data_IF_502978023478
#
_entry.id   IF_502978023478
#
_cell.length_a   1.000
_cell.length_b   1.000
_cell.length_c   1.000
_cell.angle_alpha   90.00
_cell.angle_beta   90.00
_cell.angle_gamma   90.00
#
_symmetry.space_group_name_H-M   'P 1'
#
loop_
_entity.id
_entity.type
_entity.pdbx_description
1 polymer ?
#
# COMPACT_ATOMS: atom_id res chain seq x y z
N UNK A 1 -28.49 -27.10 -0.12
CA UNK A 1 -27.03 -26.43 -0.53
C UNK A 1 -27.33 -24.95 -0.83
N UNK A 2 -26.68 -24.52 0.33
CA UNK A 2 -26.66 -23.16 0.54
C UNK A 2 -25.28 -22.79 -0.17
N UNK A 3 -25.41 -22.23 -1.67
CA UNK A 3 -24.33 -21.69 -2.07
C UNK A 3 -23.61 -20.58 -1.37
N UNK A 4 -22.54 -19.92 -0.60
CA UNK A 4 -21.98 -19.12 -0.08
C UNK A 4 -21.90 -18.49 -1.28
N UNK A 5 -21.89 -17.16 -0.72
CA UNK A 5 -22.01 -15.60 -1.62
C UNK A 5 -20.59 -15.65 -1.79
N UNK A 6 -20.33 -15.55 -3.35
CA UNK A 6 -19.02 -15.53 -3.87
C UNK A 6 -18.56 -14.01 -3.66
N UNK A 7 -17.76 -14.41 -3.27
CA UNK A 7 -16.97 -12.93 -2.61
C UNK A 7 -16.95 -12.04 -3.98
N UNK A 8 -17.16 -10.93 -4.01
CA UNK A 8 -17.20 -9.99 -5.62
C UNK A 8 -15.53 -9.44 -5.71
N UNK A 9 -15.32 -9.24 -7.09
CA UNK A 9 -13.87 -9.52 -7.04
C UNK A 9 -13.37 -8.00 -6.81
N UNK A 10 -12.13 -7.95 -5.92
CA UNK A 10 -11.40 -7.23 -5.36
C UNK A 10 -10.39 -6.31 -6.76
N UNK A 11 -10.80 -5.22 -6.82
CA UNK A 11 -9.85 -3.87 -7.62
C UNK A 11 -8.89 -3.45 -6.60
N UNK A 12 -7.64 -3.57 -7.05
CA UNK A 12 -6.57 -3.13 -6.29
C UNK A 12 -6.05 -2.30 -7.02
N UNK A 13 -5.33 -1.16 -6.54
CA UNK A 13 -5.02 0.05 -6.70
C UNK A 13 -3.53 0.66 -5.37
N UNK A 14 -2.20 0.92 -5.94
CA UNK A 14 -1.38 1.60 -4.93
C UNK A 14 -1.77 3.08 -5.80
N UNK A 15 -1.42 4.00 -4.56
CA UNK A 15 -1.38 5.39 -4.76
C UNK A 15 0.24 5.55 -4.87
N UNK A 16 0.25 6.27 -6.41
CA UNK A 16 1.83 6.43 -6.74
C UNK A 16 2.60 6.97 -5.68
N UNK A 17 4.13 5.97 -6.23
CA UNK A 17 5.35 6.78 -4.78
C UNK A 17 4.86 6.71 -3.55
N UNK A 18 4.20 5.76 -2.82
CA UNK A 18 3.87 5.54 -1.74
C UNK A 18 3.41 4.13 -1.25
N UNK A 19 3.53 3.83 -0.08
CA UNK A 19 3.20 2.37 0.30
C UNK A 19 1.77 2.07 0.27
N UNK A 20 1.07 3.42 0.14
CA UNK A 20 -0.82 3.33 0.60
C UNK A 20 -1.38 2.72 -1.01
N UNK A 21 -2.23 1.37 -0.39
CA UNK A 21 -2.85 0.48 -1.39
C UNK A 21 -4.41 0.48 -1.31
N UNK A 22 -5.54 0.96 -2.37
CA UNK A 22 -6.41 0.65 -2.10
C UNK A 22 -7.47 -0.90 -2.24
N UNK A 23 -8.11 -1.15 -2.23
CA UNK A 23 -9.06 -1.94 -2.57
C UNK A 23 -10.46 -1.79 -2.32
N UNK A 24 -11.10 -2.26 -3.43
CA UNK A 24 -12.69 -2.12 -3.47
C UNK A 24 -13.24 -3.38 -4.27
N UNK A 25 -14.52 -4.04 -3.38
CA UNK A 25 -15.18 -4.75 -4.29
C UNK A 25 -16.08 -4.32 -5.04
N UNK A 26 -15.62 -4.51 -6.72
CA UNK A 26 -16.59 -4.08 -7.65
C UNK A 26 -16.24 -5.29 -9.19
N UNK A 27 -17.90 -6.01 -8.95
CA UNK A 27 -17.71 -6.71 -10.03
C UNK A 27 -17.79 -6.07 -11.92
N UNK A 28 -17.32 -6.84 -12.69
CA UNK A 28 -16.96 -6.74 -13.71
C UNK A 28 -16.30 -5.45 -14.36
N UNK A 29 -15.19 -4.71 -12.77
CA UNK A 29 -14.28 -4.34 -13.50
C UNK A 29 -13.04 -4.06 -14.70
N UNK A 30 -12.97 -3.25 -15.33
CA UNK A 30 -11.78 -3.65 -16.24
C UNK A 30 -10.74 -2.55 -16.39
N UNK A 31 -9.49 -2.66 -15.83
CA UNK A 31 -8.40 -1.84 -15.16
C UNK A 31 -8.74 -1.45 -17.19
N UNK A 32 -8.51 0.72 -17.11
CA UNK A 32 -7.30 0.75 -18.63
C UNK A 32 -6.74 0.93 -18.18
N UNK A 33 -5.31 0.55 -18.50
CA UNK A 33 -4.06 0.92 -18.04
C UNK A 33 -3.23 2.17 -18.72
N UNK A 34 -3.78 2.51 -20.35
CA UNK A 34 -3.82 3.49 -21.14
C UNK A 34 -4.23 4.68 -20.70
N UNK A 35 -5.60 5.07 -20.16
CA UNK A 35 -5.87 6.17 -19.41
C UNK A 35 -5.33 5.86 -18.17
N UNK A 36 -5.25 5.39 -17.17
CA UNK A 36 -4.32 5.04 -15.74
C UNK A 36 -3.30 6.03 -16.64
N UNK A 37 -2.18 5.52 -17.28
CA UNK A 37 -1.11 6.33 -17.56
C UNK A 37 -1.27 7.68 -17.98
N UNK A 38 -2.48 7.89 -19.32
CA UNK A 38 -2.37 9.33 -19.39
C UNK A 38 -2.99 10.23 -18.32
N UNK A 39 -3.42 9.24 -17.52
CA UNK A 39 -4.25 10.30 -16.20
C UNK A 39 -3.59 10.74 -15.43
N UNK A 40 -2.23 10.03 -15.52
CA UNK A 40 -0.64 10.13 -14.85
C UNK A 40 0.23 11.21 -15.46
N UNK A 41 -0.15 11.27 -16.80
CA UNK A 41 0.62 12.50 -17.18
C UNK A 41 0.31 13.93 -16.67
N UNK A 42 -1.29 13.96 -16.55
CA UNK A 42 -2.19 15.37 -16.76
C UNK A 42 -1.89 15.78 -14.85
N UNK A 43 -2.70 14.64 -14.11
CA UNK A 43 -2.20 14.31 -12.72
C UNK A 43 -1.12 14.34 -11.78
N UNK A 44 -0.45 13.59 -12.26
CA UNK A 44 0.62 13.21 -11.72
C UNK A 44 0.81 12.24 -10.79
N UNK A 45 0.92 12.63 -9.82
CA UNK A 45 1.48 11.17 -8.63
C UNK A 45 -0.15 10.76 -7.95
N UNK A 46 -1.37 11.73 -8.95
CA UNK A 46 -2.49 12.08 -7.81
C UNK A 46 -3.74 10.71 -8.40
N UNK A 47 -3.03 10.32 -9.69
CA UNK A 47 -4.00 9.37 -10.70
C UNK A 47 -3.50 7.66 -9.95
N UNK A 48 -4.70 7.23 -9.61
CA UNK A 48 -4.61 5.98 -8.56
C UNK A 48 -5.23 5.14 -9.52
N UNK A 49 -6.32 5.01 -10.06
CA UNK A 49 -6.92 3.68 -10.94
C UNK A 49 -8.20 4.26 -11.90
N UNK A 50 -7.82 3.98 -13.15
CA UNK A 50 -8.73 4.34 -14.34
C UNK A 50 -9.46 3.04 -14.82
N UNK A 51 -10.91 3.04 -15.13
CA UNK A 51 -11.27 1.75 -15.89
C UNK A 51 -12.45 1.77 -16.43
N UNK A 52 -13.44 0.77 -16.27
CA UNK A 52 -15.03 0.74 -17.06
C UNK A 52 -15.34 -0.70 -15.97
N UNK A 53 -16.85 -0.08 -15.98
CA UNK A 53 -17.49 -1.17 -14.92
C UNK A 53 -18.42 -1.56 -16.19
N UNK A 54 -18.24 -3.39 -16.56
CA UNK A 54 -19.12 -3.95 -17.25
C UNK A 54 -20.39 -4.78 -15.97
N UNK A 55 -21.23 -4.69 -16.68
CA UNK A 55 -22.33 -4.06 -17.98
C UNK A 55 -22.71 -2.66 -17.90
N UNK A 56 -22.42 -2.54 -17.23
CA UNK A 56 -23.25 -0.78 -16.86
C UNK A 56 -22.56 0.05 -17.54
N UNK A 57 -21.72 -0.01 -18.49
CA UNK A 57 -20.94 0.78 -19.26
C UNK A 57 -20.37 2.00 -18.40
N UNK A 58 -20.46 2.00 -17.24
CA UNK A 58 -19.85 2.88 -16.36
C UNK A 58 -18.60 3.32 -16.36
N UNK A 59 -17.68 4.83 -15.92
CA UNK A 59 -16.34 4.45 -16.06
C UNK A 59 -16.16 4.60 -14.27
N UNK A 60 -15.00 4.44 -13.65
CA UNK A 60 -14.96 4.42 -12.65
C UNK A 60 -13.11 5.19 -12.91
N UNK A 61 -13.09 6.39 -11.72
CA UNK A 61 -11.75 7.00 -11.98
C UNK A 61 -11.72 7.16 -10.28
N UNK A 62 -10.19 6.90 -9.76
CA UNK A 62 -9.86 7.01 -8.39
C UNK A 62 -8.62 7.80 -8.58
N UNK A 63 -8.86 9.22 -7.58
CA UNK A 63 -7.54 10.18 -7.93
C UNK A 63 -7.26 10.33 -5.71
N UNK A 64 -5.74 10.79 -5.46
CA UNK A 64 -5.56 10.68 -4.17
C UNK A 64 -4.87 11.76 -4.08
N UNK A 65 -4.92 12.70 -2.98
CA UNK A 65 -4.32 13.94 -2.94
C UNK A 65 -3.88 13.80 -1.48
N UNK A 66 -2.66 14.15 -1.40
CA UNK A 66 -1.92 13.88 0.56
C UNK A 66 -3.00 15.06 0.83
N UNK A 67 -3.68 14.79 2.03
CA UNK A 67 -3.95 15.63 3.03
C UNK A 67 -3.34 16.98 3.72
N UNK A 68 -3.28 17.92 3.21
CA UNK A 68 -3.27 19.52 4.28
C UNK A 68 -3.48 19.29 5.15
N UNK A 69 -2.97 19.23 6.15
CA UNK A 69 -4.02 19.65 7.81
C UNK A 69 -5.28 18.68 8.17
N UNK A 70 -5.62 19.35 8.87
CA UNK A 70 -7.26 18.56 8.88
C UNK A 70 -8.51 18.66 8.18
N UNK A 71 -8.12 18.05 6.73
CA UNK A 71 -9.36 17.58 6.02
C UNK A 71 -10.83 17.21 6.41
N UNK A 72 -11.58 17.80 6.75
CA UNK A 72 -12.60 16.96 6.45
C UNK A 72 -13.43 16.78 4.91
N UNK A 73 -14.22 15.42 4.87
CA UNK A 73 -15.04 14.87 3.57
C UNK A 73 -15.57 15.76 3.05
N UNK A 74 -16.38 16.83 4.20
CA UNK A 74 -17.15 17.93 3.63
C UNK A 74 -16.28 18.71 2.74
N UNK A 75 -15.14 19.12 3.16
CA UNK A 75 -14.33 20.02 2.86
C UNK A 75 -13.74 19.67 1.90
N UNK A 76 -13.61 18.19 1.51
CA UNK A 76 -12.56 17.72 0.37
C UNK A 76 -13.85 17.92 -0.75
N UNK A 77 -15.14 17.54 -0.21
CA UNK A 77 -16.37 17.60 -1.38
C UNK A 77 -16.50 19.42 -1.51
N UNK A 78 -16.35 20.22 -0.71
CA UNK A 78 -16.63 21.74 -1.34
C UNK A 78 -16.05 21.77 -2.40
N UNK A 79 -14.76 21.45 -2.06
CA UNK A 79 -13.29 21.91 -3.17
C UNK A 79 -13.19 21.29 -4.81
N UNK A 80 -14.09 20.13 -4.92
CA UNK A 80 -13.93 19.44 -5.72
C UNK A 80 -15.63 19.06 -6.40
N UNK A 81 -16.97 20.28 -5.93
CA UNK A 81 -18.32 19.40 -6.25
C UNK A 81 -18.38 20.87 -7.08
N UNK A 82 -18.97 21.35 -8.15
CA UNK A 82 -19.27 22.10 -8.93
C UNK A 82 -20.74 22.01 -9.56
N UNK A 83 -21.29 22.82 -9.41
CA UNK A 83 -22.85 23.00 -9.37
C UNK A 83 -23.92 22.83 -8.27
N UNK A 84 -25.03 22.16 -8.60
CA UNK A 84 -26.37 22.06 -7.04
C UNK A 84 -26.41 20.24 -7.15
N UNK A 85 -25.38 19.10 -6.83
CA UNK A 85 -25.70 18.36 -7.23
C UNK A 85 -26.49 17.54 -5.56
N UNK A 86 -27.03 16.96 -5.78
CA UNK A 86 -27.46 15.89 -4.88
C UNK A 86 -26.47 15.69 -3.86
N UNK A 87 -26.11 15.88 -2.61
CA UNK A 87 -25.82 15.77 -1.29
C UNK A 87 -26.07 14.16 -0.71
N UNK A 88 -25.28 13.72 -0.09
CA UNK A 88 -25.75 12.30 0.71
C UNK A 88 -24.08 12.28 1.73
N UNK A 89 -24.94 10.52 2.73
CA UNK A 89 -23.50 10.25 3.12
C UNK A 89 -23.40 8.89 3.51
N UNK A 90 -22.49 8.36 3.32
CA UNK A 90 -22.26 6.78 3.72
C UNK A 90 -21.33 6.61 4.66
N UNK A 91 -21.67 6.34 6.40
CA UNK A 91 -20.82 6.30 7.09
C UNK A 91 -19.67 7.40 7.33
N UNK A 92 -20.01 8.57 7.39
CA UNK A 92 -19.19 9.41 7.49
C UNK A 92 -18.62 9.94 5.85
N UNK A 93 -18.78 9.02 5.33
CA UNK A 93 -17.88 9.78 4.15
C UNK A 93 -19.18 10.57 3.22
N UNK A 94 -18.84 11.97 3.03
CA UNK A 94 -19.58 12.32 2.38
C UNK A 94 -19.25 11.77 0.49
N UNK A 95 -20.77 12.33 0.15
CA UNK A 95 -21.10 12.07 -1.32
C UNK A 95 -22.11 12.86 -2.04
N UNK A 96 -22.03 13.14 -3.59
CA UNK A 96 -22.58 13.75 -4.25
C UNK A 96 -23.29 12.84 -5.61
N UNK A 97 -24.20 13.74 -5.99
CA UNK A 97 -24.93 12.87 -7.30
C UNK A 97 -25.45 13.68 -8.12
N UNK A 98 -24.83 13.99 -9.48
CA UNK A 98 -25.13 15.32 -10.13
C UNK A 98 -25.90 14.04 -11.34
N UNK A 99 -26.77 14.93 -12.10
CA UNK A 99 -27.51 14.77 -12.98
C UNK A 99 -27.55 15.60 -14.24
N UNK A 100 -26.71 15.28 -15.21
CA UNK A 100 -26.84 15.96 -16.67
C UNK A 100 -27.63 15.64 -17.47
N UNK A 101 -28.62 16.31 -17.64
CA UNK A 101 -29.89 15.60 -18.96
C UNK A 101 -29.17 16.68 -20.62
N UNK A 102 -28.35 16.76 -20.71
CA UNK A 102 -28.00 17.28 -22.07
C UNK A 102 -28.77 16.68 -23.40
N UNK A 103 -29.84 16.80 -23.47
CA UNK A 103 -30.74 16.28 -24.28
C UNK A 103 -31.67 14.82 -23.92
N UNK A 104 -31.61 13.78 -24.96
CA UNK A 104 -32.54 13.00 -24.85
C UNK A 104 -32.03 11.98 -23.57
N UNK A 105 -30.42 11.90 -23.16
CA UNK A 105 -29.75 10.87 -22.53
C UNK A 105 -29.43 11.73 -21.35
N UNK A 106 -29.94 10.64 -19.93
CA UNK A 106 -29.53 10.91 -18.72
C UNK A 106 -27.87 10.68 -18.57
N UNK A 107 -27.24 11.61 -17.94
CA UNK A 107 -25.88 11.35 -16.93
C UNK A 107 -25.70 10.82 -16.20
N UNK A 108 -25.48 9.96 -14.93
CA UNK A 108 -25.44 10.40 -13.95
C UNK A 108 -24.18 10.24 -12.89
N UNK A 109 -23.48 11.23 -12.25
CA UNK A 109 -22.07 11.20 -11.83
C UNK A 109 -22.47 11.03 -10.60
N UNK A 110 -21.53 10.23 -9.71
CA UNK A 110 -21.49 9.85 -8.07
C UNK A 110 -20.10 10.05 -7.81
N UNK A 111 -20.05 10.74 -6.83
CA UNK A 111 -18.62 10.66 -6.19
C UNK A 111 -18.99 10.78 -4.86
N UNK A 112 -17.30 10.08 -4.00
CA UNK A 112 -17.57 9.80 -2.77
C UNK A 112 -15.76 10.36 -2.36
N UNK A 113 -16.26 10.89 -1.47
CA UNK A 113 -14.73 11.91 -0.96
C UNK A 113 -13.85 11.71 0.08
N UNK A 114 -13.55 10.12 0.35
CA UNK A 114 -12.65 9.59 1.09
C UNK A 114 -11.32 10.54 2.07
N UNK A 115 -11.36 9.97 3.43
CA UNK A 115 -9.75 10.89 3.93
C UNK A 115 -9.45 9.26 4.32
N UNK A 116 -8.31 8.71 4.53
CA UNK A 116 -7.87 7.46 5.11
C UNK A 116 -6.19 8.35 4.86
N UNK A 117 -5.35 8.02 5.74
CA UNK A 117 -3.77 7.37 5.56
C UNK A 117 -3.27 8.89 5.32
N UNK A 118 -3.68 10.03 5.32
CA UNK A 118 -3.29 11.26 5.15
C UNK A 118 -3.41 11.50 4.09
N UNK A 119 -4.51 10.95 3.11
CA UNK A 119 -5.22 11.41 1.34
C UNK A 119 -6.35 11.22 1.67
N UNK A 120 -6.64 12.20 0.73
CA UNK A 120 -7.77 13.22 0.08
C UNK A 120 -8.03 12.13 -0.94
N UNK A 121 -9.21 10.93 -1.29
CA UNK A 121 -9.30 10.13 -2.30
C UNK A 121 -11.00 10.95 -2.85
N UNK A 122 -11.13 11.13 -4.33
CA UNK A 122 -12.13 11.01 -5.01
C UNK A 122 -12.54 9.54 -5.74
N UNK A 123 -13.45 9.48 -5.32
CA UNK A 123 -13.88 8.17 -6.21
C UNK A 123 -14.89 8.46 -6.73
N UNK A 124 -14.85 8.44 -7.98
CA UNK A 124 -15.83 8.93 -8.86
C UNK A 124 -16.20 7.87 -10.02
N UNK A 125 -18.06 7.56 -10.34
CA UNK A 125 -18.33 7.10 -10.83
C UNK A 125 -19.50 7.45 -11.88
N UNK A 126 -19.18 7.46 -12.93
CA UNK A 126 -19.99 7.92 -14.37
C UNK A 126 -20.54 7.48 -15.06
N UNK A 127 -21.49 7.33 -15.79
CA UNK A 127 -22.72 6.44 -16.28
C UNK A 127 -22.38 6.72 -17.68
N UNK A 128 -22.48 5.97 -18.59
CA UNK A 128 -22.85 5.93 -20.08
C UNK A 128 -23.77 7.08 -20.46
N UNK A 129 -23.53 7.73 -21.61
CA UNK A 129 -24.85 8.19 -21.79
C UNK A 129 -25.91 7.40 -22.26
N UNK A 130 -25.68 5.83 -22.91
CA UNK A 130 -26.12 4.83 -23.05
C UNK A 130 -27.00 4.22 -22.00
N UNK A 131 -27.02 5.03 -20.92
CA UNK A 131 -27.12 3.71 -19.83
C UNK A 131 -28.27 3.86 -19.29
N UNK A 132 -29.01 2.10 -20.38
CA UNK A 132 -30.30 2.06 -19.80
C UNK A 132 -30.48 0.90 -18.50
N UNK A 133 -31.55 1.08 -18.61
CA UNK A 133 -32.30 0.09 -17.26
C UNK A 133 -30.92 -0.78 -16.40
N UNK A 134 -29.89 -0.83 -16.81
CA UNK A 134 -28.68 -1.23 -16.16
C UNK A 134 -27.48 -0.14 -15.56
N UNK A 135 -27.93 0.85 -15.79
CA UNK A 135 -27.40 2.16 -14.85
C UNK A 135 -26.64 1.96 -13.55
N UNK A 136 -25.58 2.06 -13.13
CA UNK A 136 -25.16 1.82 -11.69
C UNK A 136 -25.80 2.51 -11.19
N UNK A 137 -26.95 1.87 -9.80
CA UNK A 137 -27.49 2.69 -9.36
C UNK A 137 -26.78 3.44 -8.15
N UNK A 138 -27.86 3.88 -7.05
CA UNK A 138 -27.13 4.89 -5.96
C UNK A 138 -27.06 3.30 -4.84
N UNK A 139 -27.52 2.36 -5.03
CA UNK A 139 -27.18 1.52 -3.80
C UNK A 139 -26.20 0.70 -4.36
N UNK A 140 -26.04 0.37 -5.56
CA UNK A 140 -24.30 -0.35 -5.79
C UNK A 140 -23.72 1.00 -5.48
N UNK A 141 -23.85 2.03 -5.74
CA UNK A 141 -22.44 3.07 -5.42
C UNK A 141 -22.57 2.90 -4.06
N UNK A 142 -23.65 3.18 -3.04
CA UNK A 142 -23.12 2.82 -1.67
C UNK A 142 -22.56 1.65 -1.43
N UNK A 143 -22.77 0.10 -1.88
CA UNK A 143 -21.70 -0.54 -1.60
C UNK A 143 -20.34 -0.55 -1.96
N UNK A 144 -20.36 -0.22 -3.24
CA UNK A 144 -18.66 -0.11 -3.54
C UNK A 144 -18.05 1.39 -2.72
N UNK A 145 -18.69 2.14 -1.82
CA UNK A 145 -17.78 3.17 -1.20
C UNK A 145 -17.91 2.18 -0.27
N UNK A 146 -19.07 1.59 0.55
CA UNK A 146 -18.52 1.03 1.88
C UNK A 146 -17.19 -0.80 1.66
N UNK A 147 -17.31 -0.59 0.63
CA UNK A 147 -16.31 -1.85 0.29
C UNK A 147 -14.85 -1.17 0.21
N UNK A 148 -14.78 -0.36 0.15
CA UNK A 148 -13.61 0.81 0.03
C UNK A 148 -12.26 0.56 1.49
N UNK A 149 -11.40 -0.16 0.79
CA UNK A 149 -10.21 -0.22 2.38
C UNK A 149 -9.10 0.28 1.71
N UNK A 150 -8.26 0.73 2.86
CA UNK A 150 -6.67 1.20 2.79
C UNK A 150 -5.90 0.19 3.39
N UNK A 151 -4.68 0.11 2.82
CA UNK A 151 -3.46 -0.82 3.69
C UNK A 151 -2.16 -0.17 3.28
N UNK A 152 -1.67 -0.31 4.62
CA UNK A 152 -0.30 0.12 4.22
C UNK A 152 0.85 -0.96 4.01
N UNK A 153 1.00 -1.23 2.68
CA UNK A 153 1.64 -1.98 1.99
C UNK A 153 3.38 -1.58 1.39
N UNK A 154 4.19 -1.75 2.59
CA UNK A 154 5.42 -1.50 2.40
C UNK A 154 6.23 -2.95 1.27
N UNK A 155 6.06 -3.87 1.38
CA UNK A 155 6.44 -4.92 0.75
C UNK A 155 4.87 -5.69 0.28
N UNK A 156 5.18 -6.44 -1.09
CA UNK A 156 4.07 -7.45 -1.45
C UNK A 156 2.79 -6.57 -2.12
N UNK A 157 1.49 -6.99 -1.65
CA UNK A 157 0.35 -6.77 -1.84
C UNK A 157 -0.98 -7.38 -0.81
N UNK A 158 -1.72 -6.69 -0.92
CA UNK A 158 -2.92 -7.56 -0.16
C UNK A 158 -3.10 -8.94 0.45
N UNK A 159 -2.85 -9.67 -1.04
CA UNK A 159 -3.17 -10.76 -1.07
C UNK A 159 -1.53 -11.36 -0.05
N UNK A 160 -0.70 -11.02 0.01
CA UNK A 160 0.51 -11.51 1.23
C UNK A 160 0.31 -11.44 2.63
N UNK A 161 -1.04 -10.35 2.94
CA UNK A 161 -1.20 -9.98 4.06
C UNK A 161 -1.72 -10.83 5.04
N UNK A 162 -1.92 -10.48 6.43
CA UNK A 162 -3.28 -11.49 7.03
C UNK A 162 -4.48 -10.60 6.94
N UNK A 163 -5.42 -11.49 7.21
CA UNK A 163 -6.71 -10.20 6.91
C UNK A 163 -6.97 -9.40 8.38
N UNK A 164 -6.55 -9.89 9.24
CA UNK A 164 -6.76 -9.21 10.17
C UNK A 164 -5.45 -7.63 10.30
N UNK A 165 -3.97 -8.32 9.61
CA UNK A 165 -3.76 -6.86 9.46
C UNK A 165 -3.99 -5.74 8.80
N UNK A 166 -4.76 -6.35 7.25
CA UNK A 166 -5.43 -5.28 6.43
C UNK A 166 -6.50 -4.69 6.98
N UNK A 167 -7.56 -5.45 8.24
CA UNK A 167 -8.65 -4.54 8.65
C UNK A 167 -7.78 -3.62 9.55
N UNK A 168 -6.93 -3.82 10.26
CA UNK A 168 -6.33 -3.08 11.62
C UNK A 168 -5.78 -1.79 10.50
N UNK A 169 -4.77 -2.04 9.38
CA UNK A 169 -4.07 -0.77 8.66
C UNK A 169 -5.12 -0.02 8.19
N UNK A 170 -6.85 -0.45 7.76
CA UNK A 170 -8.03 0.65 6.99
C UNK A 170 -8.56 1.12 8.53
N UNK A 171 -8.73 0.47 9.98
CA UNK A 171 -9.23 0.98 10.69
C UNK A 171 -8.17 2.28 11.29
N UNK A 172 -6.52 1.84 11.12
CA UNK A 172 -5.74 2.96 11.88
C UNK A 172 -6.12 3.88 10.95
N UNK A 173 -6.13 3.53 9.44
CA UNK A 173 -5.86 4.77 8.04
C UNK A 173 -7.24 5.95 8.17
N UNK A 174 -8.33 5.38 8.35
CA UNK A 174 -9.58 6.24 8.47
C UNK A 174 -9.44 7.10 9.74
N UNK A 175 -8.63 6.87 10.64
CA UNK A 175 -8.84 7.47 11.95
C UNK A 175 -7.34 8.48 11.82
N UNK A 176 -6.82 8.54 10.51
CA UNK A 176 -5.36 9.60 10.73
C UNK A 176 -5.80 11.35 10.80
N UNK A 177 -5.20 12.20 11.46
CA UNK A 177 -4.00 11.45 11.86
C UNK A 177 -3.73 10.93 13.02
N UNK A 178 -4.75 10.69 14.12
CA UNK A 178 -4.43 10.29 15.21
C UNK A 178 -4.61 8.29 14.96
N UNK A 179 -4.48 7.71 13.97
CA UNK A 179 -4.06 6.30 13.80
C UNK A 179 -2.93 5.30 14.96
N UNK A 180 -1.95 6.30 14.73
CA UNK A 180 -0.70 5.82 15.29
C UNK A 180 -1.44 5.70 17.40
N UNK A 181 -1.81 6.73 17.80
CA UNK A 181 -2.58 7.20 19.07
C UNK A 181 -2.91 6.35 19.54
N UNK A 182 -4.05 5.76 18.46
CA UNK A 182 -5.23 5.00 18.98
C UNK A 182 -4.49 3.50 18.86
N UNK A 183 -3.62 2.70 17.89
CA UNK A 183 -3.01 1.68 17.90
C UNK A 183 -2.17 1.44 19.24
N UNK A 184 -1.50 2.38 19.84
CA UNK A 184 -0.79 2.96 21.04
C UNK A 184 -1.80 2.27 22.43
N UNK A 185 -3.23 2.72 22.47
CA UNK A 185 -4.71 2.51 22.53
C UNK A 185 -4.56 1.21 22.94
N UNK A 186 -5.03 0.55 21.54
CA UNK A 186 -5.05 -0.81 21.32
C UNK A 186 -3.80 -1.55 21.68
N UNK A 187 -2.92 -1.33 21.76
CA UNK A 187 -1.53 -2.34 21.99
C UNK A 187 -1.48 -2.68 23.60
N UNK A 188 -1.98 -1.59 24.59
CA UNK A 188 -2.47 -2.01 25.56
C UNK A 188 -3.64 -2.93 25.93
N UNK A 189 -4.90 -2.88 25.23
CA UNK A 189 -6.11 -3.58 25.14
C UNK A 189 -5.80 -5.12 24.63
N UNK A 190 -4.89 -5.43 23.40
CA UNK A 190 -5.23 -6.50 22.44
C UNK A 190 -3.46 -6.93 22.70
N UNK A 191 -3.42 -7.40 23.93
CA UNK A 191 -1.54 -7.12 24.18
C UNK A 191 -1.02 -8.60 23.28
N UNK A 192 -1.45 -9.30 23.29
CA UNK A 192 -1.89 -10.86 22.20
C UNK A 192 -1.66 -10.69 21.27
N UNK A 193 -2.49 -9.83 20.30
CA UNK A 193 -2.36 -9.99 18.88
C UNK A 193 -1.23 -9.16 18.21
N UNK A 194 -0.25 -9.70 17.39
CA UNK A 194 0.59 -8.79 16.97
C UNK A 194 0.16 -8.74 15.77
N UNK A 195 -0.83 -8.48 15.07
CA UNK A 195 -1.24 -7.32 14.58
C UNK A 195 -1.32 -6.16 14.69
N UNK A 196 -1.82 -5.66 16.04
CA UNK A 196 -1.36 -4.31 16.67
C UNK A 196 -0.32 -3.99 16.30
N UNK A 197 0.85 -4.05 17.23
CA UNK A 197 2.44 -3.67 17.38
C UNK A 197 2.64 -4.04 15.65
N UNK A 198 2.61 -4.63 15.05
CA UNK A 198 3.17 -4.60 13.40
C UNK A 198 2.39 -3.45 12.97
N UNK A 199 1.26 -3.14 12.61
CA UNK A 199 0.22 -2.24 11.73
C UNK A 199 1.44 -0.55 12.40
N UNK A 200 1.39 -0.61 13.92
CA UNK A 200 1.95 0.62 15.04
C UNK A 200 3.40 0.80 14.07
N UNK A 201 4.06 -0.52 14.24
CA UNK A 201 5.64 -0.49 14.16
C UNK A 201 5.66 -0.18 12.35
N UNK A 202 4.97 -0.66 11.11
CA UNK A 202 4.81 -0.20 9.83
C UNK A 202 4.29 1.26 9.21
N UNK A 203 3.46 1.83 10.60
CA UNK A 203 3.01 3.57 10.58
C UNK A 203 4.20 4.05 11.23
N UNK A 204 4.71 4.08 12.14
CA UNK A 204 6.34 4.97 12.02
C UNK A 204 7.26 5.11 11.41
N UNK A 205 7.06 3.17 10.98
CA UNK A 205 8.52 3.37 9.74
C UNK A 205 8.06 4.35 8.99
N UNK A 206 6.78 4.46 8.12
CA UNK A 206 6.58 5.05 7.13
C UNK A 206 6.49 6.65 7.73
N UNK A 207 6.24 7.22 8.79
CA UNK A 207 5.67 8.24 8.99
C UNK A 207 7.06 8.48 9.55
N UNK A 208 8.18 8.25 9.88
CA UNK A 208 9.91 8.66 10.41
C UNK A 208 9.16 8.73 11.73
N UNK A 209 8.53 7.93 12.19
CA UNK A 209 8.10 8.02 14.20
C UNK A 209 10.11 7.23 14.82
N UNK A 210 9.84 7.71 16.00
CA UNK A 210 10.97 7.13 16.58
C UNK A 210 11.79 6.05 16.75
N UNK A 211 13.10 6.47 16.09
CA UNK A 211 13.88 5.17 16.43
C UNK A 211 13.54 3.75 17.36
N UNK A 212 13.58 4.09 18.09
CA UNK A 212 13.19 3.20 19.62
C UNK A 212 12.22 2.52 19.65
N UNK A 213 10.90 3.37 19.52
CA UNK A 213 9.42 3.49 19.68
C UNK A 213 9.05 2.23 18.47
N UNK A 214 9.95 2.28 16.90
CA UNK A 214 9.48 1.67 16.36
C UNK A 214 10.12 0.57 16.04
N UNK A 215 11.23 0.24 16.59
CA UNK A 215 12.26 -0.74 17.27
C UNK A 215 11.12 -1.58 18.15
N UNK A 216 10.97 -1.03 19.05
CA UNK A 216 9.91 -1.74 19.97
C UNK A 216 8.43 -2.49 19.45
N UNK A 217 8.14 -1.48 18.79
CA UNK A 217 7.05 -2.19 17.56
C UNK A 217 7.35 -3.68 17.07
N UNK A 218 8.39 -3.08 16.12
CA UNK A 218 8.47 -4.15 15.42
C UNK A 218 9.12 -5.50 16.39
N UNK A 219 10.10 -5.15 17.38
CA UNK A 219 10.16 -6.75 18.22
C UNK A 219 9.18 -7.12 18.89
N UNK A 220 7.78 -6.20 19.38
CA UNK A 220 6.87 -6.88 19.99
C UNK A 220 5.87 -8.28 18.96
N UNK A 221 5.51 -7.36 17.82
CA UNK A 221 5.27 -7.92 16.81
C UNK A 221 5.98 -9.18 16.15
N UNK A 222 7.07 -9.19 16.19
CA UNK A 222 7.97 -10.25 15.90
C UNK A 222 8.09 -11.65 16.89
N UNK A 223 7.76 -10.41 18.16
CA UNK A 223 8.02 -12.17 19.21
C UNK A 223 6.60 -12.64 19.51
N UNK A 224 5.36 -12.09 19.06
CA UNK A 224 4.49 -12.77 18.85
C UNK A 224 4.02 -13.63 18.15
N UNK A 225 4.35 -13.26 16.66
CA UNK A 225 4.70 -14.19 15.15
C UNK A 225 5.81 -15.09 15.27
N UNK A 226 7.06 -14.99 16.44
CA UNK A 226 7.63 -16.37 16.98
C UNK A 226 6.74 -17.35 17.83
N UNK A 227 6.30 -17.00 18.07
CA UNK A 227 4.81 -17.86 19.18
C UNK A 227 3.99 -18.66 18.52
N UNK A 228 4.18 -18.43 17.34
CA UNK A 228 2.86 -18.99 17.08
C UNK A 228 3.51 -20.63 16.27
N UNK A 229 2.86 -21.78 17.12
CA UNK A 229 3.14 -23.07 16.13
C UNK A 229 2.63 -23.27 14.84
N UNK A 230 2.20 -22.79 14.08
CA UNK A 230 2.09 -23.55 12.53
C UNK A 230 1.60 -21.73 11.94
N UNK A 231 2.71 -21.39 11.87
CA UNK A 231 2.36 -19.80 11.23
C UNK A 231 1.66 -19.85 9.79
N UNK A 232 0.77 -19.49 9.18
CA UNK A 232 0.35 -19.30 7.75
C UNK A 232 1.29 -19.07 6.81
N UNK A 233 1.46 -19.02 5.75
CA UNK A 233 2.41 -18.02 4.46
C UNK A 233 2.48 -16.15 5.04
N UNK A 234 1.51 -15.52 5.34
CA UNK A 234 0.94 -14.31 5.18
C UNK A 234 1.45 -14.21 6.88
N UNK A 235 1.10 -14.95 7.65
CA UNK A 235 1.85 -14.57 9.20
C UNK A 235 3.63 -14.77 8.79
N UNK A 236 4.33 -16.13 8.03
CA UNK A 236 5.57 -15.77 7.66
C UNK A 236 6.13 -14.50 7.07
N UNK A 237 5.21 -14.20 6.01
CA UNK A 237 5.29 -12.57 5.34
C UNK A 237 5.43 -11.66 6.56
N UNK A 238 4.27 -11.31 7.28
CA UNK A 238 4.09 -10.11 8.23
C UNK A 238 5.55 -10.18 8.82
N UNK A 239 6.06 -11.23 9.41
CA UNK A 239 7.46 -12.26 10.28
C UNK A 239 8.91 -11.13 9.28
N UNK A 240 8.91 -11.53 8.15
CA UNK A 240 9.69 -11.22 7.16
C UNK A 240 9.42 -9.55 7.36
N UNK A 241 8.13 -9.09 7.14
CA UNK A 241 8.38 -7.71 7.00
C UNK A 241 8.93 -7.36 8.51
N UNK A 242 8.39 -7.42 9.31
CA UNK A 242 8.92 -6.61 10.78
C UNK A 242 10.25 -6.49 10.73
N UNK A 243 11.35 -8.04 10.22
CA UNK A 243 13.04 -8.41 10.44
C UNK A 243 12.85 -7.19 8.92
N UNK A 244 12.68 -6.82 7.86
CA UNK A 244 13.34 -5.70 6.97
C UNK A 244 12.73 -4.85 7.92
N UNK A 245 11.64 -4.44 8.27
CA UNK A 245 11.52 -3.45 9.15
C UNK A 245 12.11 -2.47 9.70
N UNK A 246 12.60 -3.95 10.66
CA UNK A 246 13.74 -3.28 11.98
C UNK A 246 15.21 -3.08 11.27
N UNK A 247 15.67 -4.04 10.71
CA UNK A 247 17.03 -3.46 9.85
C UNK A 247 16.40 -1.96 8.92
N UNK A 248 15.68 -1.82 8.17
CA UNK A 248 15.38 -0.49 7.59
C UNK A 248 15.58 0.82 8.63
N UNK A 249 14.57 0.60 9.63
CA UNK A 249 15.17 2.00 10.74
C UNK A 249 16.45 1.82 11.30
N UNK A 250 16.93 1.07 11.66
CA UNK A 250 18.41 0.93 12.11
C UNK A 250 19.15 1.70 11.01
N UNK A 251 19.35 1.03 9.85
CA UNK A 251 19.95 1.45 8.70
C UNK A 251 19.95 2.61 8.52
N UNK A 252 18.67 3.52 8.61
CA UNK A 252 18.54 5.09 8.18
C UNK A 252 18.82 5.52 9.43
N UNK A 253 19.29 5.18 11.06
CA UNK A 253 19.62 5.51 12.14
C UNK A 253 21.17 5.83 11.81
N UNK A 254 21.89 4.99 11.13
CA UNK A 254 23.30 4.70 11.12
C UNK A 254 24.19 3.58 11.66
N UNK A 255 22.99 2.46 12.54
CA UNK A 255 23.08 1.67 13.39
C UNK A 255 22.96 0.25 12.19
N UNK A 256 23.93 0.47 11.15
CA UNK A 256 24.50 -0.61 9.76
C UNK A 256 25.03 -2.12 10.57
N UNK A 257 25.82 -2.31 10.98
CA UNK A 257 26.39 -3.64 12.01
C UNK A 257 25.01 -3.88 12.54
N UNK A 258 23.82 -3.59 13.39
CA UNK A 258 22.58 -4.44 13.65
C UNK A 258 22.02 -3.95 12.84
N UNK A 259 21.85 -3.46 11.91
CA UNK A 259 20.95 -3.52 10.53
C UNK A 259 21.04 -5.04 9.72
N UNK A 260 22.04 -5.08 9.95
CA UNK A 260 22.99 -6.81 9.42
C UNK A 260 22.73 -7.55 10.06
N UNK A 261 22.00 -7.47 11.23
CA UNK A 261 21.72 -8.84 12.18
C UNK A 261 20.25 -8.99 11.98
N UNK A 262 19.19 -8.00 11.50
CA UNK A 262 17.84 -8.36 11.38
C UNK A 262 17.34 -8.82 10.11
N UNK A 263 18.47 -8.25 9.03
CA UNK A 263 18.60 -8.02 7.87
C UNK A 263 18.38 -10.02 7.26
N UNK A 264 19.52 -10.39 8.26
CA UNK A 264 20.09 -12.16 7.65
C UNK A 264 19.01 -12.74 8.55
N UNK A 265 18.42 -12.05 9.85
CA UNK A 265 16.85 -13.00 9.95
C UNK A 265 15.84 -12.75 9.23
N UNK A 266 15.65 -11.78 8.66
CA UNK A 266 14.58 -11.74 7.61
C UNK A 266 14.60 -12.66 6.42
N UNK A 267 15.90 -12.79 5.51
CA UNK A 267 16.63 -13.52 4.43
C UNK A 267 15.92 -14.57 4.93
N UNK A 268 16.43 -15.43 5.77
CA UNK A 268 16.23 -16.53 6.32
C UNK A 268 14.64 -17.33 6.18
N UNK A 269 13.63 -16.32 6.73
CA UNK A 269 12.38 -16.19 6.59
C UNK A 269 11.84 -16.31 5.40
N UNK A 270 12.22 -15.80 4.27
CA UNK A 270 11.92 -15.25 3.06
C UNK A 270 12.22 -16.12 1.92
N UNK A 271 13.75 -17.02 2.52
CA UNK A 271 13.32 -18.05 1.94
C UNK A 271 12.44 -19.20 0.64
N UNK A 272 11.26 -19.03 1.71
CA UNK A 272 9.88 -20.01 1.37
C UNK A 272 8.91 -19.18 0.40
N UNK A 273 9.35 -17.27 0.66
CA UNK A 273 8.59 -16.49 0.46
C UNK A 273 8.44 -15.67 -1.25
N UNK A 274 7.31 -15.06 -1.63
CA UNK A 274 7.13 -14.29 -2.91
C UNK A 274 8.94 -13.78 -2.84
N UNK A 275 8.99 -13.25 -4.10
CA UNK A 275 9.79 -12.07 -4.52
C UNK A 275 9.87 -10.80 -3.88
N UNK A 276 8.64 -10.61 -3.50
CA UNK A 276 8.39 -8.97 -3.13
C UNK A 276 8.72 -8.78 -2.02
N UNK A 277 9.46 -9.84 -0.97
CA UNK A 277 9.79 -9.63 0.11
C UNK A 277 11.86 -10.52 -0.09
N UNK A 278 12.03 -11.62 -0.71
CA UNK A 278 13.29 -11.99 -1.10
C UNK A 278 14.14 -11.16 -1.96
N UNK A 279 13.40 -10.40 -2.97
CA UNK A 279 14.93 -9.10 -3.35
C UNK A 279 15.21 -8.06 -2.77
N UNK A 280 14.20 -7.12 -1.98
CA UNK A 280 14.42 -5.84 -1.05
C UNK A 280 14.90 -6.39 -0.09
N UNK A 281 14.59 -7.59 0.66
CA UNK A 281 15.80 -7.89 2.11
C UNK A 281 17.45 -8.73 1.46
N UNK A 282 17.79 -9.17 0.27
CA UNK A 282 18.90 -9.48 -0.10
C UNK A 282 19.37 -8.42 -0.89
N UNK A 283 18.84 -6.80 -1.30
CA UNK A 283 19.55 -5.76 -1.51
C UNK A 283 19.84 -4.78 -0.05
N UNK A 284 18.75 -4.70 0.49
CA UNK A 284 19.19 -4.27 2.02
C UNK A 284 20.09 -4.59 2.78
N UNK A 285 20.48 -6.51 2.76
CA UNK A 285 21.40 -7.04 2.94
C UNK A 285 22.43 -6.60 2.87
N UNK A 286 22.65 -6.84 1.30
CA UNK A 286 23.89 -6.44 0.58
C UNK A 286 24.45 -5.07 0.92
N UNK A 287 23.45 -4.03 1.27
CA UNK A 287 23.74 -2.44 1.53
C UNK A 287 24.26 -2.60 2.77
N UNK A 288 23.70 -3.04 3.64
CA UNK A 288 24.21 -2.97 5.01
C UNK A 288 25.81 -4.21 5.23
N UNK A 289 25.94 -4.74 4.86
CA UNK A 289 26.87 -5.62 4.23
C UNK A 289 28.22 -4.98 3.94
N UNK A 290 28.08 -4.22 2.78
CA UNK A 290 29.03 -3.03 2.32
C UNK A 290 29.41 -2.53 3.47
N UNK A 291 28.67 -1.38 3.74
CA UNK A 291 28.59 -0.35 5.18
C UNK A 291 29.55 -0.77 6.32
N UNK A 292 29.24 -2.20 6.67
CA UNK A 292 30.00 -3.29 7.30
C UNK A 292 31.68 -3.43 6.85
N UNK A 293 32.04 -3.23 5.54
CA UNK A 293 32.86 -3.94 5.06
C UNK A 293 33.35 -5.11 4.90
N UNK A 294 31.95 -5.90 4.97
CA UNK A 294 31.42 -7.31 4.67
C UNK A 294 31.67 -7.51 3.38
N UNK A 295 32.50 -7.05 2.41
CA UNK A 295 32.63 -6.76 1.01
C UNK A 295 32.03 -8.44 0.01
N UNK A 296 32.62 -9.23 0.62
CA UNK A 296 32.30 -10.76 -0.46
C UNK A 296 30.56 -10.75 0.23
N UNK A 297 29.70 -10.82 1.58
CA UNK A 297 28.93 -11.17 1.72
C UNK A 297 28.14 -9.85 0.70
N UNK A 298 28.25 -8.58 0.51
CA UNK A 298 27.34 -7.38 0.13
C UNK A 298 27.35 -8.32 -1.63
N UNK A 299 28.74 -8.18 -1.93
CA UNK A 299 28.51 -8.66 -3.61
C UNK A 299 27.81 -10.14 -3.70
N UNK A 300 27.92 -11.39 -2.91
CA UNK A 300 26.90 -11.79 -2.87
C UNK A 300 25.21 -11.91 -2.76
N UNK A 301 25.19 -11.35 -2.07
CA UNK A 301 23.92 -10.77 -1.99
C UNK A 301 22.87 -9.36 -2.69
N UNK A 302 23.90 -8.91 -3.33
CA UNK A 302 23.50 -8.30 -4.63
C UNK A 302 23.13 -9.21 -5.60
N UNK A 303 23.78 -10.14 -6.01
CA UNK A 303 23.67 -10.84 -7.14
C UNK A 303 22.57 -11.46 -6.97
N UNK A 304 21.95 -12.01 -5.40
CA UNK A 304 21.24 -12.66 -5.31
C UNK A 304 19.77 -11.43 -5.41
N UNK A 305 20.32 -10.15 -4.89
CA UNK A 305 19.07 -9.33 -5.42
C UNK A 305 18.79 -8.86 -6.92
N UNK A 306 19.90 -8.48 -8.09
CA UNK A 306 19.44 -8.64 -8.98
C UNK A 306 19.25 -10.21 -9.59
N UNK A 307 19.07 -11.05 -9.64
CA UNK A 307 18.75 -12.55 -9.92
C UNK A 307 17.24 -12.48 -9.37
N UNK A 308 16.56 -11.70 -8.18
CA UNK A 308 15.53 -11.48 -7.91
C UNK A 308 14.64 -11.12 -8.52
N UNK A 309 15.34 -9.55 -8.87
CA UNK A 309 15.08 -8.47 -8.94
C UNK A 309 15.81 -7.77 -10.04
N UNK A 310 15.49 -7.64 -11.39
CA UNK A 310 16.83 -7.24 -11.89
C UNK A 310 16.97 -5.53 -12.07
N UNK A 311 15.67 -4.92 -11.83
CA UNK A 311 15.92 -3.66 -11.49
C UNK A 311 17.57 -3.20 -10.00
N UNK A 312 17.31 -4.01 -9.33
CA UNK A 312 18.50 -3.70 -8.46
C UNK A 312 19.72 -3.57 -9.29
N UNK A 313 20.15 -4.30 -10.02
CA UNK A 313 21.35 -3.85 -11.07
C UNK A 313 21.58 -2.11 -11.46
N UNK A 314 20.77 -1.30 -11.49
CA UNK A 314 20.87 0.33 -12.02
C UNK A 314 20.53 0.94 -10.51
N UNK A 315 19.82 0.37 -9.41
CA UNK A 315 19.88 0.98 -8.23
C UNK A 315 21.14 0.86 -7.33
N UNK A 316 21.90 -0.29 -7.59
CA UNK A 316 23.17 -0.60 -6.80
C UNK A 316 24.55 0.26 -7.61
N UNK A 317 24.23 0.25 -9.06
CA UNK A 317 24.67 1.21 -9.95
C UNK A 317 24.69 2.86 -9.38
N UNK A 318 23.80 3.61 -8.21
CA UNK A 318 24.20 4.30 -8.27
C UNK A 318 23.66 5.12 -6.56
N UNK A 319 23.74 3.86 -5.64
CA UNK A 319 23.73 3.60 -4.79
C UNK A 319 25.04 3.99 -3.58
N UNK A 320 25.19 4.70 -2.91
CA UNK A 320 26.15 5.28 -1.89
C UNK A 320 26.74 4.26 -1.05
N UNK A 321 25.62 3.14 -0.55
CA UNK A 321 26.12 2.10 0.31
C UNK A 321 26.92 1.20 0.19
N UNK A 322 26.75 1.22 -1.30
CA UNK A 322 28.10 0.15 -2.11
C UNK A 322 29.24 1.19 -2.77
N UNK A 323 29.72 2.62 -2.18
CA UNK A 323 30.37 3.23 -2.52
C UNK A 323 32.03 2.56 -2.31
N UNK A 324 32.68 1.64 -1.04
CA UNK A 324 33.32 0.82 -1.17
C UNK A 324 33.73 -0.39 -1.88
N UNK A 325 32.87 -0.66 -2.86
CA UNK A 325 32.85 -1.52 -3.15
C UNK A 325 32.94 -1.60 -4.75
N UNK A 326 33.21 0.30 -5.61
CA UNK A 326 33.22 0.83 -7.00
C UNK A 326 34.67 -0.20 -7.12
N UNK A 327 35.34 0.10 -6.67
CA UNK A 327 36.82 -0.47 -7.85
C UNK A 327 37.16 -2.03 -7.59
N UNK A 328 35.83 -2.97 -7.17
CA UNK A 328 35.89 -4.16 -7.41
C UNK A 328 35.54 -4.87 -8.33
N UNK A 329 35.78 -5.85 -9.01
CA UNK A 329 35.88 -6.23 -10.48
C UNK A 329 34.29 -7.18 -10.59
N UNK A 330 33.94 -7.90 -9.78
CA UNK A 330 32.49 -7.98 -9.39
C UNK A 330 31.41 -7.42 -9.36
N UNK A 331 31.64 -5.98 -8.56
CA UNK A 331 30.73 -5.34 -7.97
C UNK A 331 30.15 -4.96 -9.52
N UNK A 332 31.73 -4.07 -10.58
CA UNK A 332 31.08 -3.66 -11.72
C UNK A 332 30.65 -5.03 -12.74
N UNK A 333 30.99 -5.77 -12.94
CA UNK A 333 30.42 -6.62 -13.42
C UNK A 333 28.58 -7.14 -13.05
N UNK A 334 28.40 -7.23 -11.69
CA UNK A 334 27.32 -6.48 -11.00
C UNK A 334 26.55 -5.48 -11.78
N UNK A 335 26.74 -4.79 -11.80
CA UNK A 335 26.02 -2.97 -12.25
C UNK A 335 26.49 -2.86 -13.91
N UNK A 336 27.05 -3.24 -14.36
CA UNK A 336 27.66 -3.07 -15.92
C UNK A 336 27.03 -3.85 -17.01
N UNK A 337 26.83 -4.81 -16.53
CA UNK A 337 25.91 -5.90 -17.43
C UNK A 337 25.03 -5.77 -18.43
N UNK A 338 24.43 -4.23 -18.53
CA UNK A 338 23.40 -3.78 -18.93
C UNK A 338 23.83 -3.21 -20.40
N UNK A 339 24.20 -3.89 -21.18
CA UNK A 339 24.03 -3.48 -22.43
C UNK A 339 23.59 -4.63 -23.84
#
# INVERSE_FOLDING_TARGET
MLLTPREAPTVEARVPNTYLGIALQLEGFQENVELTREAGAALGERAVLFGSIGPTRASLSIIAERSEGEATSEAWRARLTEGEPLLFSIGGTSCSEAREAPGEEERIEFHAFLLAGGYCFDLRVRTGAEAGPDALSREAFVEMVRSFRVALLRRGWRADYPAAVLALMHEAAVRAPRGEPWLREEAARRSDDYAVPFVRAEMLEVSGGPVEETLAAYARASALLDGLEAPTPAQRFARAVCADGSGLTLAKSGRAAEALAHYRKGHAIAASLGHAVRGPLAYNLACAAAQTGENKLALDYLERAIGVLPRYRAMAGIDVDFETLRGDARFRRLVGGGR
#
